data_IF_177266617821
#
_entry.id   IF_177266617821
#
_cell.length_a   1.000
_cell.length_b   1.000
_cell.length_c   1.000
_cell.angle_alpha   90.00
_cell.angle_beta   90.00
_cell.angle_gamma   90.00
#
_symmetry.space_group_name_H-M   'P 1'
#
loop_
_entity.id
_entity.type
_entity.pdbx_description
1 polymer ?
#
# COMPACT_ATOMS: atom_id res chain seq x y z
N UNK A 1 1.06 -6.15 -25.86
CA UNK A 1 0.09 -5.99 -24.56
C UNK A 1 0.85 -6.60 -23.31
N UNK A 2 1.05 -6.39 -22.29
CA UNK A 2 1.13 -6.88 -20.84
C UNK A 2 -0.28 -6.93 -20.07
N UNK A 3 -0.27 -7.93 -19.23
CA UNK A 3 -1.78 -8.21 -18.46
C UNK A 3 -1.14 -8.61 -17.06
N UNK A 4 -1.55 -7.57 -16.08
CA UNK A 4 -1.21 -7.50 -14.77
C UNK A 4 -2.31 -7.83 -13.68
N UNK A 5 -2.41 -9.75 -13.22
CA UNK A 5 -4.15 -9.50 -12.07
C UNK A 5 -2.88 -9.44 -11.28
N UNK A 6 -3.87 -8.99 -10.34
CA UNK A 6 -3.54 -8.89 -8.78
C UNK A 6 -2.72 -7.58 -8.44
N UNK A 7 -1.89 -7.15 -9.54
CA UNK A 7 -0.94 -5.95 -9.40
C UNK A 7 -0.69 -5.65 -7.72
N UNK A 8 -1.74 -5.48 -6.67
CA UNK A 8 -1.71 -5.31 -5.13
C UNK A 8 -0.89 -6.34 -4.54
N UNK A 9 -0.68 -7.47 -5.21
CA UNK A 9 0.26 -8.85 -4.88
C UNK A 9 1.48 -8.82 -5.33
N UNK A 10 1.56 -7.86 -6.49
CA UNK A 10 3.20 -7.51 -6.74
C UNK A 10 3.50 -6.42 -5.72
N UNK A 11 4.54 -6.64 -5.09
CA UNK A 11 5.36 -5.62 -4.15
C UNK A 11 6.85 -6.27 -3.70
N UNK A 12 6.71 -7.49 -3.65
CA UNK A 12 8.34 -8.31 -3.74
C UNK A 12 9.55 -7.53 -4.75
N UNK A 13 10.67 -7.33 -4.28
CA UNK A 13 11.90 -6.72 -4.66
C UNK A 13 11.66 -7.18 -6.58
N UNK A 14 11.37 -8.76 -6.65
CA UNK A 14 11.46 -9.11 -7.57
C UNK A 14 10.47 -9.47 -8.77
N UNK A 15 9.45 -8.96 -7.67
CA UNK A 15 7.85 -8.94 -8.88
C UNK A 15 8.16 -7.07 -9.61
N UNK A 16 8.37 -6.43 -8.67
CA UNK A 16 8.76 -5.19 -8.91
C UNK A 16 9.60 -5.09 -10.14
N UNK A 17 10.81 -5.80 -10.33
CA UNK A 17 11.73 -5.71 -11.32
C UNK A 17 11.04 -6.58 -12.29
N UNK A 18 10.28 -7.87 -12.18
CA UNK A 18 9.58 -8.12 -13.69
C UNK A 18 8.78 -7.52 -14.13
N UNK A 19 7.62 -6.39 -13.22
CA UNK A 19 6.98 -5.41 -13.79
C UNK A 19 8.11 -4.55 -15.08
N UNK A 20 8.90 -4.24 -14.23
CA UNK A 20 9.82 -2.82 -14.74
C UNK A 20 10.56 -3.42 -16.38
N UNK A 21 11.26 -4.81 -16.15
CA UNK A 21 11.29 -4.84 -17.10
C UNK A 21 10.37 -5.38 -18.40
N UNK A 22 8.97 -5.58 -17.91
CA UNK A 22 7.84 -5.60 -19.19
C UNK A 22 7.25 -4.78 -19.56
N UNK A 23 7.52 -3.60 -18.77
CA UNK A 23 7.09 -2.44 -18.92
C UNK A 23 7.58 -1.26 -20.11
N UNK A 24 9.59 -1.52 -19.36
CA UNK A 24 10.28 -0.87 -20.52
C UNK A 24 10.32 -1.77 -22.06
N UNK A 25 9.92 -2.90 -22.21
CA UNK A 25 9.46 -3.39 -23.08
C UNK A 25 8.66 -2.45 -24.26
N UNK A 26 7.02 -1.93 -23.67
CA UNK A 26 6.61 -1.22 -24.32
C UNK A 26 6.44 -0.37 -25.22
N UNK A 27 7.85 1.01 -24.83
CA UNK A 27 8.15 1.69 -26.12
C UNK A 27 8.52 1.10 -27.62
N UNK A 28 9.26 -0.25 -27.08
CA UNK A 28 10.13 -1.07 -28.47
C UNK A 28 9.46 -0.88 -29.73
N UNK A 29 7.91 -0.60 -29.87
CA UNK A 29 7.28 -1.31 -31.19
C UNK A 29 6.10 -0.13 -30.99
N UNK A 30 6.07 0.89 -31.34
CA UNK A 30 5.44 2.38 -30.77
C UNK A 30 4.46 2.49 -31.97
N UNK A 31 4.56 1.79 -33.00
CA UNK A 31 3.56 1.69 -34.04
C UNK A 31 2.70 0.25 -33.66
N UNK A 32 2.52 -0.33 -32.65
CA UNK A 32 1.59 -1.67 -32.53
C UNK A 32 1.05 -0.94 -31.54
N UNK A 33 0.90 0.48 -31.06
CA UNK A 33 0.17 0.40 -29.86
C UNK A 33 0.34 -0.02 -28.67
N UNK A 34 1.54 -0.19 -27.81
CA UNK A 34 1.71 -1.16 -27.16
C UNK A 34 1.09 -0.55 -25.77
N UNK A 35 0.60 -1.31 -25.04
CA UNK A 35 -0.19 -0.84 -23.51
C UNK A 35 -0.10 -2.10 -22.46
N UNK A 36 -0.45 -1.87 -21.41
CA UNK A 36 -0.61 -2.93 -19.76
C UNK A 36 -2.06 -3.05 -19.45
N UNK A 37 -2.48 -3.87 -18.97
CA UNK A 37 -3.55 -3.69 -18.53
C UNK A 37 -3.33 -4.95 -16.80
N UNK A 38 -3.88 -3.72 -16.03
CA UNK A 38 -3.97 -4.01 -14.88
C UNK A 38 -5.25 -3.95 -14.19
N UNK A 39 -5.56 -5.66 -13.49
CA UNK A 39 -6.92 -6.06 -13.27
C UNK A 39 -6.63 -6.37 -12.10
N UNK A 40 -7.90 -5.75 -10.63
CA UNK A 40 -7.13 -6.31 -9.65
C UNK A 40 -8.42 -5.26 -8.62
N UNK A 41 -7.87 -5.46 -7.04
CA UNK A 41 -8.52 -4.45 -5.96
C UNK A 41 -7.48 -3.91 -5.43
N UNK A 42 -8.02 -2.28 -4.90
CA UNK A 42 -6.86 -1.72 -3.86
C UNK A 42 -6.10 -2.30 -3.08
N UNK A 43 -4.41 -1.72 -3.38
CA UNK A 43 -3.60 -1.83 -2.41
C UNK A 43 -3.30 -1.78 -1.30
N UNK A 44 -2.58 -1.88 -0.57
CA UNK A 44 -2.09 -1.55 1.18
C UNK A 44 -1.37 -0.72 1.23
N UNK A 45 -1.79 0.91 1.15
CA UNK A 45 -1.24 2.07 1.68
C UNK A 45 0.44 1.67 2.05
N UNK A 46 1.06 2.17 1.29
CA UNK A 46 2.87 2.06 2.20
C UNK A 46 3.34 0.61 1.63
N UNK A 47 2.53 -0.20 1.26
CA UNK A 47 3.14 -1.52 1.01
C UNK A 47 4.56 -1.58 -0.35
N UNK A 48 4.19 -0.08 -1.17
CA UNK A 48 4.92 -0.35 -2.05
C UNK A 48 4.57 -1.56 -3.74
N UNK A 49 3.24 -1.99 -3.64
CA UNK A 49 2.80 -2.60 -4.55
C UNK A 49 2.73 -1.82 -6.12
N UNK A 50 2.74 -2.69 -7.03
CA UNK A 50 2.78 -2.21 -8.35
C UNK A 50 1.18 -1.56 -8.59
N UNK A 51 -0.08 -1.80 -7.65
CA UNK A 51 -1.17 -1.27 -7.63
C UNK A 51 -1.21 -0.08 -6.80
N UNK A 52 -0.24 0.18 -5.86
CA UNK A 52 -0.48 1.73 -5.52
C UNK A 52 1.02 2.61 -6.35
N UNK A 53 1.88 2.05 -7.11
CA UNK A 53 2.52 2.93 -8.07
C UNK A 53 1.33 3.47 -8.98
N UNK A 54 0.72 2.74 -9.45
CA UNK A 54 -0.48 2.92 -10.34
C UNK A 54 -1.28 4.17 -10.00
N UNK A 55 -2.04 4.17 -8.41
CA UNK A 55 -2.93 4.90 -7.81
C UNK A 55 -2.44 6.00 -7.44
N UNK A 56 -0.92 6.37 -6.96
CA UNK A 56 -0.61 7.38 -6.70
C UNK A 56 -0.21 8.14 -8.12
N UNK A 57 0.22 7.94 -9.03
CA UNK A 57 0.40 7.99 -10.58
C UNK A 57 -1.30 8.73 -10.89
N UNK A 58 -2.57 8.08 -10.96
CA UNK A 58 -3.55 8.25 -11.23
C UNK A 58 -4.20 9.60 -10.57
N UNK A 59 -3.51 9.55 -8.90
CA UNK A 59 -4.19 10.86 -8.46
C UNK A 59 -3.50 11.80 -8.73
N UNK A 60 -1.79 11.95 -9.29
CA UNK A 60 -1.27 12.69 -9.92
C UNK A 60 -1.88 13.43 -10.85
N UNK A 61 -2.22 12.85 -12.13
CA UNK A 61 -3.07 12.97 -12.75
C UNK A 61 -4.10 13.87 -12.91
N UNK A 62 -5.15 13.50 -12.07
CA UNK A 62 -6.35 13.71 -11.17
C UNK A 62 -6.02 15.02 -10.63
N UNK A 63 -5.24 15.09 -10.21
CA UNK A 63 -4.63 17.02 -9.34
C UNK A 63 -4.04 18.00 -10.26
N UNK A 64 -3.46 17.47 -11.80
CA UNK A 64 -3.18 18.10 -12.51
C UNK A 64 -1.46 18.18 -12.87
N UNK A 65 -0.68 17.12 -11.58
CA UNK A 65 0.65 17.30 -11.71
C UNK A 65 1.53 16.73 -12.42
N UNK A 66 0.87 15.33 -13.77
CA UNK A 66 1.53 15.33 -14.50
C UNK A 66 0.46 15.78 -15.82
N UNK A 67 1.72 16.46 -16.47
CA UNK A 67 1.29 17.33 -18.10
C UNK A 67 1.05 16.44 -18.97
N UNK A 68 1.22 15.38 -18.88
CA UNK A 68 1.14 14.79 -20.66
C UNK A 68 0.63 13.01 -19.59
N UNK A 69 -0.50 12.80 -19.40
CA UNK A 69 -1.05 11.76 -18.75
C UNK A 69 -0.82 10.54 -19.80
N UNK A 70 -0.71 9.03 -19.59
CA UNK A 70 -0.95 8.20 -20.76
C UNK A 70 -1.78 7.27 -20.20
N UNK A 71 -2.10 7.11 -18.38
CA UNK A 71 -2.91 6.41 -17.75
C UNK A 71 -4.34 6.46 -17.78
N UNK A 72 -4.96 5.15 -18.17
CA UNK A 72 -6.62 4.84 -18.30
C UNK A 72 -6.69 4.74 -16.73
N UNK A 73 -7.27 5.25 -16.01
CA UNK A 73 -7.43 4.63 -14.60
C UNK A 73 -9.17 4.97 -13.91
N UNK A 74 -9.56 3.29 -14.33
CA UNK A 74 -11.37 3.20 -13.87
C UNK A 74 -10.84 2.59 -12.22
N UNK A 75 -11.31 3.37 -11.56
CA UNK A 75 -11.31 3.23 -10.01
C UNK A 75 -12.86 3.05 -9.10
N UNK A 76 -13.72 2.25 -8.73
CA UNK A 76 -15.07 2.30 -7.92
C UNK A 76 -14.51 1.61 -6.60
N UNK A 77 -15.26 2.34 -5.50
CA UNK A 77 -15.01 2.14 -4.73
C UNK A 77 -16.50 2.19 -4.16
N UNK A 78 -16.85 2.16 -2.81
CA UNK A 78 -18.17 2.45 -2.03
C UNK A 78 -18.45 3.68 -2.23
N UNK A 79 -19.60 4.22 -1.89
CA UNK A 79 -20.34 5.44 -1.82
C UNK A 79 -20.08 6.52 -0.63
N UNK A 80 -19.34 6.15 0.51
CA UNK A 80 -19.53 6.36 1.86
C UNK A 80 -18.30 5.87 2.51
N UNK A 81 -16.99 6.45 2.83
CA UNK A 81 -15.47 6.01 3.61
C UNK A 81 -16.06 5.51 5.07
N UNK A 82 -16.91 6.54 5.39
CA UNK A 82 -17.13 6.58 7.11
C UNK A 82 -18.47 5.51 7.32
N UNK A 83 -18.80 4.88 6.16
CA UNK A 83 -20.19 4.26 6.38
C UNK A 83 -19.74 2.93 7.46
N UNK A 84 -20.60 2.69 8.40
CA UNK A 84 -20.50 1.92 9.90
C UNK A 84 -20.52 0.56 9.04
N UNK A 85 -19.55 -0.32 8.73
CA UNK A 85 -19.04 -1.94 8.49
C UNK A 85 -19.83 -2.83 10.22
N UNK A 86 -20.13 -1.99 10.90
CA UNK A 86 -20.63 -2.92 11.86
C UNK A 86 -22.42 -3.52 11.83
N UNK A 87 -22.67 -2.90 10.99
CA UNK A 87 -24.28 -2.79 10.41
C UNK A 87 -23.98 -3.98 9.62
N UNK A 88 -24.56 -5.13 9.10
CA UNK A 88 -24.81 -5.90 7.73
C UNK A 88 -25.15 -5.20 6.96
N UNK A 89 -26.54 -5.05 6.66
CA UNK A 89 -27.12 -3.85 5.78
C UNK A 89 -26.35 -3.16 4.78
N UNK A 90 -25.92 -2.21 5.97
CA UNK A 90 -24.40 -1.52 5.36
C UNK A 90 -23.59 -1.86 4.62
N UNK A 91 -23.16 -3.22 5.17
CA UNK A 91 -21.91 -3.85 4.62
C UNK A 91 -22.98 -3.94 2.96
N UNK A 92 -23.82 -4.66 2.83
CA UNK A 92 -24.21 -5.13 1.38
C UNK A 92 -24.38 -3.61 0.53
N UNK A 93 -25.11 -2.76 1.75
CA UNK A 93 -25.51 -1.37 0.36
C UNK A 93 -23.73 -0.89 -0.18
N UNK A 94 -22.53 -1.24 0.87
CA UNK A 94 -21.27 -0.95 0.15
C UNK A 94 -20.79 -1.66 -0.74
N UNK A 95 -21.05 -3.03 -0.32
CA UNK A 95 -20.67 -4.49 -1.26
C UNK A 95 -21.12 -4.03 -2.96
N UNK A 96 -22.42 -3.79 -2.91
CA UNK A 96 -23.44 -3.17 -4.11
C UNK A 96 -22.96 -2.16 -4.80
N UNK A 97 -22.29 -0.74 -4.33
CA UNK A 97 -21.65 -0.19 -4.53
C UNK A 97 -20.80 -0.19 -5.44
N UNK A 98 -19.72 -0.95 -4.77
CA UNK A 98 -18.42 -1.01 -4.97
C UNK A 98 -18.30 -2.30 -6.77
N UNK A 99 -19.49 -3.17 -6.42
CA UNK A 99 -19.44 -4.43 -7.90
C UNK A 99 -20.05 -3.66 -8.86
N UNK A 100 -20.74 -2.89 -8.73
CA UNK A 100 -21.70 -1.71 -9.65
C UNK A 100 -22.62 -2.22 -9.73
N UNK A 101 -23.36 -1.44 -11.29
CA UNK A 101 -24.59 -1.66 -12.11
C UNK A 101 -24.94 -3.62 -12.28
N UNK A 102 -23.85 -4.36 -12.23
CA UNK A 102 -24.00 -5.81 -12.74
C UNK A 102 -24.78 -6.82 -11.53
N UNK A 103 -24.29 -6.00 -10.34
CA UNK A 103 -25.43 -6.68 -9.27
C UNK A 103 -24.50 -7.88 -8.47
N UNK A 104 -25.69 -8.70 -8.17
CA UNK A 104 -25.25 -9.88 -7.64
C UNK A 104 -25.01 -10.95 -8.89
N UNK A 105 -24.09 -12.11 -8.72
CA UNK A 105 -23.35 -13.14 -9.87
C UNK A 105 -24.55 -14.32 -9.57
N UNK A 106 -25.51 -14.29 -7.71
CA UNK A 106 -25.94 -15.55 -7.58
C UNK A 106 -26.66 -14.35 -6.49
N UNK A 107 -27.87 -15.04 -6.25
CA UNK A 107 -28.86 -14.90 -4.84
C UNK A 107 -27.52 -15.31 -3.38
N UNK A 108 -27.95 -14.10 -3.04
CA UNK A 108 -27.23 -13.97 -1.67
C UNK A 108 -26.13 -13.73 -1.80
N UNK A 109 -25.23 -13.33 -2.96
CA UNK A 109 -23.92 -13.35 -2.81
C UNK A 109 -23.79 -12.27 -2.00
N UNK A 110 -23.78 -11.04 -2.17
CA UNK A 110 -23.26 -9.76 -1.16
C UNK A 110 -24.01 -10.30 0.29
N UNK A 111 -25.01 -10.91 0.80
CA UNK A 111 -25.33 -10.91 2.05
C UNK A 111 -23.84 -12.31 2.83
N UNK A 112 -23.46 -12.92 1.60
CA UNK A 112 -22.46 -14.13 2.24
C UNK A 112 -21.10 -13.54 2.11
N UNK A 113 -20.97 -12.41 1.37
CA UNK A 113 -19.75 -11.47 1.81
C UNK A 113 -19.95 -10.53 2.80
N UNK A 114 -21.04 -9.67 3.07
CA UNK A 114 -21.20 -8.67 4.41
C UNK A 114 -20.93 -9.74 5.79
N UNK A 115 -20.94 -11.31 5.69
CA UNK A 115 -21.49 -12.29 6.72
C UNK A 115 -19.76 -12.51 7.04
N UNK A 116 -18.66 -12.49 6.18
CA UNK A 116 -17.33 -12.60 6.19
C UNK A 116 -16.65 -11.10 7.49
N UNK A 117 -17.11 -10.28 7.45
CA UNK A 117 -17.21 -9.19 9.03
C UNK A 117 -17.37 -10.11 10.64
N UNK A 118 -18.24 -10.95 10.21
CA UNK A 118 -18.90 -11.37 11.59
C UNK A 118 -18.04 -12.73 11.98
N UNK A 119 -16.89 -12.93 11.17
CA UNK A 119 -16.55 -14.39 11.67
C UNK A 119 -15.45 -13.97 12.54
N UNK A 120 -15.38 -14.86 13.58
CA UNK A 120 -14.34 -15.00 14.62
C UNK A 120 -12.86 -14.44 13.96
N UNK A 121 -12.14 -13.45 14.37
CA UNK A 121 -10.62 -12.83 13.53
C UNK A 121 -10.93 -12.36 12.45
N UNK A 122 -11.88 -12.31 11.93
CA UNK A 122 -11.98 -11.27 10.93
C UNK A 122 -11.14 -10.11 10.39
N UNK A 123 -10.44 -9.75 9.52
CA UNK A 123 -9.29 -8.59 9.31
C UNK A 123 -10.08 -7.43 8.40
N UNK A 124 -11.37 -6.81 9.05
CA UNK A 124 -11.94 -5.70 8.99
C UNK A 124 -11.05 -4.92 7.40
N UNK A 125 -10.11 -4.56 7.96
CA UNK A 125 -9.25 -3.32 7.06
C UNK A 125 -8.90 -4.37 5.67
N UNK A 126 -9.00 -5.55 5.87
CA UNK A 126 -8.47 -6.77 4.73
C UNK A 126 -9.64 -6.84 3.92
N UNK A 127 -11.43 -6.86 4.21
CA UNK A 127 -12.13 -7.12 3.61
C UNK A 127 -12.69 -5.80 3.16
N UNK A 128 -12.51 -4.65 3.66
CA UNK A 128 -12.18 -3.24 3.07
C UNK A 128 -11.96 -3.06 2.11
N UNK A 129 -10.45 -2.99 1.62
CA UNK A 129 -9.52 -3.30 0.63
C UNK A 129 -10.27 -4.73 -0.41
N UNK A 130 -10.28 -5.19 -0.29
CA UNK A 130 -10.74 -6.77 -1.17
C UNK A 130 -12.12 -6.45 -2.10
N UNK A 131 -12.67 -6.31 -1.16
CA UNK A 131 -14.71 -6.03 -1.44
C UNK A 131 -15.40 -4.57 -1.67
N UNK A 132 -14.70 -3.68 -0.72
CA UNK A 132 -14.95 -2.36 -1.20
C UNK A 132 -14.46 -1.40 -1.67
N UNK A 133 -12.87 -1.99 -2.58
CA UNK A 133 -12.15 -1.20 -2.67
C UNK A 133 -11.41 -0.05 -2.13
N UNK A 134 -11.30 -0.11 -0.59
CA UNK A 134 -11.14 1.47 -0.06
C UNK A 134 -9.40 1.30 0.48
N UNK A 135 -8.81 1.93 -0.26
CA UNK A 135 -7.63 2.42 0.14
C UNK A 135 -7.12 3.05 1.44
N UNK A 136 -7.45 1.68 2.05
CA UNK A 136 -6.92 1.97 3.79
C UNK A 136 -6.25 1.06 4.69
N UNK A 137 -5.44 2.08 5.58
CA UNK A 137 -4.70 1.38 6.23
C UNK A 137 -4.67 -0.28 6.55
N UNK A 138 -3.80 -1.19 6.56
CA UNK A 138 -4.28 -2.27 7.28
C UNK A 138 -3.39 -2.20 8.55
N UNK A 139 -4.12 -2.70 9.60
CA UNK A 139 -3.90 -2.76 11.33
C UNK A 139 -2.44 -3.38 11.71
N UNK A 140 -1.87 -4.42 10.80
CA UNK A 140 -0.37 -4.86 10.87
C UNK A 140 0.68 -3.48 10.53
N UNK A 141 0.64 -2.55 10.01
CA UNK A 141 1.73 -1.62 10.07
C UNK A 141 1.84 -0.85 11.65
N UNK A 142 2.52 -0.74 12.37
CA UNK A 142 2.75 -0.10 13.53
C UNK A 142 2.85 1.23 13.36
N UNK A 143 2.98 1.89 12.46
CA UNK A 143 3.01 3.10 12.11
C UNK A 143 2.30 4.20 10.90
N UNK A 144 2.13 4.87 10.82
CA UNK A 144 1.69 5.78 9.87
C UNK A 144 2.66 6.54 9.06
N UNK A 145 3.21 5.58 8.01
CA UNK A 145 4.38 6.15 6.95
C UNK A 145 4.08 7.20 6.67
N UNK A 146 3.08 7.69 6.22
CA UNK A 146 2.20 9.32 5.24
C UNK A 146 2.68 10.09 6.24
N UNK A 147 3.01 9.91 7.50
CA UNK A 147 2.93 10.97 8.84
C UNK A 147 4.39 11.27 8.60
N UNK A 148 4.86 9.73 9.00
CA UNK A 148 6.66 9.70 9.24
C UNK A 148 7.17 10.36 7.99
N UNK A 149 6.96 9.94 7.23
CA UNK A 149 8.31 10.27 5.54
C UNK A 149 8.39 11.69 5.77
N UNK A 150 6.90 12.78 5.07
CA UNK A 150 7.16 13.82 5.22
C UNK A 150 7.15 14.93 6.58
N UNK A 151 7.00 14.49 7.77
CA UNK A 151 7.04 15.42 9.08
C UNK A 151 7.73 14.56 9.80
N UNK A 152 8.41 13.81 10.34
CA UNK A 152 9.27 12.60 11.17
C UNK A 152 10.71 12.82 10.80
N UNK A 153 10.40 11.93 9.58
CA UNK A 153 11.83 11.73 8.92
C UNK A 153 12.79 13.18 8.02
N UNK A 154 13.44 13.54 9.48
CA UNK A 154 14.05 14.99 9.56
C UNK A 154 15.70 14.70 9.28
N UNK A 155 15.95 14.60 7.95
CA UNK A 155 16.99 14.27 7.29
C UNK A 155 18.41 15.32 7.21
N UNK A 156 19.52 15.13 8.07
CA UNK A 156 20.51 15.93 8.36
C UNK A 156 20.61 16.39 9.96
N UNK A 157 19.47 16.48 10.49
CA UNK A 157 19.24 16.52 11.95
C UNK A 157 20.18 15.75 12.83
N UNK A 158 20.58 16.32 13.76
CA UNK A 158 21.78 15.46 14.24
C UNK A 158 21.96 16.00 16.09
N UNK A 159 21.67 14.83 17.02
CA UNK A 159 21.79 14.93 18.22
C UNK A 159 22.46 15.48 18.83
N UNK A 160 22.88 16.66 19.22
CA UNK A 160 24.50 17.26 19.81
C UNK A 160 24.68 16.74 20.66
N UNK A 161 25.92 16.75 20.34
CA UNK A 161 27.11 16.16 21.24
C UNK A 161 27.15 16.73 22.85
N UNK A 162 27.50 15.93 23.22
CA UNK A 162 26.83 15.51 24.91
C UNK A 162 25.12 15.38 25.54
N UNK A 163 24.25 15.39 24.86
CA UNK A 163 23.05 15.16 24.82
C UNK A 163 22.66 13.90 25.25
N UNK A 164 21.42 13.71 26.40
CA UNK A 164 21.58 13.07 27.04
C UNK A 164 20.57 11.85 26.29
N UNK A 165 21.11 10.54 26.10
CA UNK A 165 20.56 9.74 25.60
C UNK A 165 20.10 8.46 25.52
N UNK A 166 19.05 7.43 24.88
CA UNK A 166 18.82 5.88 25.44
C UNK A 166 19.75 5.17 23.94
N UNK A 167 20.18 4.25 24.09
CA UNK A 167 20.28 3.15 23.16
C UNK A 167 19.64 1.83 23.17
N UNK A 168 18.75 2.00 21.84
CA UNK A 168 18.19 0.73 21.40
C UNK A 168 19.15 -0.14 20.29
N UNK A 169 18.95 -1.49 21.37
CA UNK A 169 19.96 -2.49 20.56
C UNK A 169 19.39 -3.30 19.78
N UNK A 170 19.62 -3.89 18.35
CA UNK A 170 18.69 -4.68 17.86
C UNK A 170 19.70 -5.57 17.23
N UNK A 171 19.93 -7.24 17.55
CA UNK A 171 21.12 -7.58 17.28
C UNK A 171 21.03 -9.05 16.27
N UNK A 172 21.01 -9.27 15.45
CA UNK A 172 20.90 -10.40 14.39
C UNK A 172 22.36 -11.96 14.62
N UNK A 173 21.53 -12.83 14.68
CA UNK A 173 22.40 -13.96 14.74
C UNK A 173 22.87 -14.71 13.85
N UNK A 174 21.95 -14.99 12.60
CA UNK A 174 22.00 -15.39 11.25
C UNK A 174 21.37 -14.54 10.50
N UNK A 175 22.25 -13.88 9.04
CA UNK A 175 21.89 -13.52 7.86
C UNK A 175 20.57 -12.73 7.77
N UNK A 176 20.72 -11.72 9.23
CA UNK A 176 20.41 -10.12 9.34
C UNK A 176 20.98 -9.10 9.89
N UNK A 177 20.82 -7.93 9.57
CA UNK A 177 21.37 -6.76 9.95
C UNK A 177 21.16 -6.70 11.68
N UNK A 178 22.23 -5.85 12.01
CA UNK A 178 22.54 -5.45 13.35
C UNK A 178 22.51 -4.07 13.53
N UNK A 179 21.51 -3.43 13.86
CA UNK A 179 21.25 -2.18 14.19
C UNK A 179 21.42 -1.39 15.71
N UNK A 180 21.92 -0.09 15.61
CA UNK A 180 21.94 0.32 16.85
C UNK A 180 21.22 1.46 16.55
N UNK A 181 20.46 2.32 17.24
CA UNK A 181 19.40 3.04 17.36
C UNK A 181 20.21 4.45 18.58
N UNK A 182 20.63 5.70 18.28
CA UNK A 182 20.62 6.58 19.88
C UNK A 182 18.89 7.28 19.72
N UNK A 183 18.45 7.68 20.74
CA UNK A 183 17.37 8.35 20.70
C UNK A 183 17.67 9.34 21.87
N UNK A 184 17.52 10.67 21.82
CA UNK A 184 17.90 11.74 22.57
C UNK A 184 16.36 11.69 23.49
N UNK A 185 16.78 11.66 24.70
CA UNK A 185 15.60 11.34 25.62
C UNK A 185 14.98 12.47 25.55
N UNK A 186 15.66 14.12 25.17
CA UNK A 186 14.57 15.26 25.40
C UNK A 186 13.89 15.58 24.53
N UNK A 187 14.80 15.31 23.30
CA UNK A 187 13.29 15.57 21.65
C UNK A 187 13.00 14.08 20.93
N UNK A 188 13.73 13.24 21.79
CA UNK A 188 13.10 12.05 20.93
C UNK A 188 13.47 11.74 19.21
N UNK A 189 14.48 12.39 18.81
CA UNK A 189 15.15 12.54 17.23
C UNK A 189 15.89 11.45 18.00
N UNK A 190 16.13 10.53 16.49
CA UNK A 190 16.46 9.08 16.10
C UNK A 190 17.64 8.68 15.50
N UNK A 191 18.99 9.09 15.71
CA UNK A 191 20.17 8.51 14.92
C UNK A 191 20.11 7.56 14.98
N UNK A 192 20.66 6.83 13.81
CA UNK A 192 20.51 5.47 13.31
C UNK A 192 22.62 4.97 13.07
N UNK A 193 22.80 4.17 13.79
CA UNK A 193 24.48 3.31 13.85
C UNK A 193 23.93 2.46 12.87
N UNK A 194 24.75 1.75 12.25
CA UNK A 194 25.28 0.70 10.98
C UNK A 194 26.32 -0.03 12.47
N UNK A 195 25.99 -1.22 12.92
CA UNK A 195 27.59 -1.55 13.32
C UNK A 195 27.65 -3.17 12.71
N UNK A 196 27.81 -3.00 11.07
CA UNK A 196 28.65 -4.03 10.36
C UNK A 196 28.35 -4.69 9.90
N UNK A 197 27.82 -5.76 8.61
CA UNK A 197 27.72 -6.79 7.87
C UNK A 197 28.83 -7.79 9.03
N UNK A 198 28.20 -8.58 9.17
CA UNK A 198 29.40 -9.85 9.77
C UNK A 198 30.46 -10.26 8.75
N UNK A 199 31.47 -10.08 8.30
CA UNK A 199 32.29 -10.26 7.59
C UNK A 199 32.62 -12.16 7.92
N UNK A 200 32.30 -12.62 6.74
CA UNK A 200 32.75 -13.91 6.43
C UNK A 200 32.71 -14.78 7.65
#
# INVERSE_FOLDING_TARGET
>A
MNCFDEPHRLYLPRQLKAHQTMDANLPKRPLDDPWSLYVGTAGQPGQGSVAEEIHIEATQIAEGKIQRPDLFYLYRTDDDPERDLSDKDERIRAIAEATGPIGEFGPGQFDEIASKWDRPGADGPYLERVWLNRWKRQGDQAFDMKKIKPGLCRSGERIPKGGFITLGFDGARFRDATALVATSIDTGLQEFGVVGTPRR
#
